data_IF_649568643294
#
_entry.id   IF_649568643294
#
_cell.length_a   1.000
_cell.length_b   1.000
_cell.length_c   1.000
_cell.angle_alpha   90.00
_cell.angle_beta   90.00
_cell.angle_gamma   90.00
#
_symmetry.space_group_name_H-M   'P 1'
#
loop_
_entity.id
_entity.type
_entity.pdbx_description
1 polymer ?
#
# COMPACT_ATOMS: atom_id res chain seq x y z
N UNK A 1 -37.92 -30.03 61.71
CA UNK A 1 -36.81 -30.97 61.23
C UNK A 1 -35.86 -30.29 61.19
N UNK A 2 -34.56 -30.25 61.52
CA UNK A 2 -33.41 -29.71 61.16
C UNK A 2 -32.85 -30.42 59.85
N UNK A 3 -31.70 -29.59 58.82
CA UNK A 3 -30.53 -29.90 59.28
C UNK A 3 -29.51 -28.97 58.00
N UNK A 4 -28.43 -29.00 58.79
CA UNK A 4 -27.46 -27.76 58.33
C UNK A 4 -26.67 -28.58 57.40
N UNK A 5 -26.12 -27.52 56.52
CA UNK A 5 -25.06 -27.64 55.59
C UNK A 5 -24.02 -26.26 55.48
N UNK A 6 -23.09 -26.92 56.29
CA UNK A 6 -22.00 -25.58 56.20
C UNK A 6 -21.15 -25.66 54.96
N UNK A 7 -20.61 -24.57 54.64
CA UNK A 7 -19.86 -24.15 53.59
C UNK A 7 -18.95 -22.68 53.47
N UNK A 8 -17.90 -22.56 54.37
CA UNK A 8 -16.91 -21.13 54.63
C UNK A 8 -15.94 -21.32 53.81
N UNK A 9 -15.13 -20.26 53.38
CA UNK A 9 -13.75 -19.69 52.94
C UNK A 9 -14.22 -18.85 51.91
N UNK A 10 -13.35 -17.69 51.33
CA UNK A 10 -12.62 -16.82 52.36
C UNK A 10 -11.98 -15.94 51.63
N UNK A 11 -12.19 -14.78 52.35
CA UNK A 11 -12.38 -13.06 52.14
C UNK A 11 -10.41 -12.80 52.20
N UNK A 12 -9.81 -12.86 51.26
CA UNK A 12 -8.52 -12.23 51.37
C UNK A 12 -8.27 -10.99 51.37
N UNK A 13 -7.88 -9.60 52.51
CA UNK A 13 -7.51 -8.93 52.23
C UNK A 13 -6.17 -8.78 52.39
N UNK A 14 -5.55 -7.67 51.46
CA UNK A 14 -4.29 -7.45 51.67
C UNK A 14 -4.14 -6.15 51.46
N UNK A 15 -3.37 -5.75 52.75
CA UNK A 15 -2.98 -4.69 52.71
C UNK A 15 -1.52 -4.35 52.69
N UNK A 16 -1.04 -3.20 52.06
CA UNK A 16 0.41 -2.74 52.15
C UNK A 16 1.28 -1.42 52.11
N UNK A 17 1.45 -0.89 52.68
CA UNK A 17 2.06 0.11 53.60
C UNK A 17 3.40 1.09 52.86
N UNK A 18 3.03 2.54 53.36
CA UNK A 18 3.74 3.25 52.35
C UNK A 18 5.04 3.77 52.70
N UNK A 19 6.06 4.27 51.49
CA UNK A 19 7.32 4.72 51.79
C UNK A 19 7.85 5.91 51.04
N UNK A 20 8.30 6.69 51.99
CA UNK A 20 8.57 8.39 51.38
C UNK A 20 9.87 8.16 51.09
N UNK A 21 10.40 8.91 49.93
CA UNK A 21 11.90 9.02 49.40
C UNK A 21 11.80 10.20 48.60
N UNK A 22 12.19 11.75 48.62
CA UNK A 22 12.79 12.88 48.31
C UNK A 22 13.50 13.28 47.39
N UNK A 23 14.17 14.42 47.33
CA UNK A 23 14.57 14.59 45.81
C UNK A 23 14.56 14.73 44.42
N UNK A 24 14.36 15.26 43.23
CA UNK A 24 14.94 16.64 43.04
C UNK A 24 14.51 17.12 41.98
N UNK A 25 14.28 18.57 41.90
CA UNK A 25 13.46 19.15 40.20
C UNK A 25 14.70 19.20 39.69
N UNK A 26 14.39 19.41 38.22
CA UNK A 26 15.06 20.08 37.24
C UNK A 26 13.97 20.82 36.44
N UNK A 27 13.17 22.14 36.25
CA UNK A 27 13.04 23.43 35.00
C UNK A 27 13.56 23.26 34.12
N UNK A 28 13.19 22.78 32.72
CA UNK A 28 13.96 23.21 31.78
C UNK A 28 13.13 23.36 30.75
N UNK A 29 12.72 25.12 30.56
CA UNK A 29 12.34 25.92 29.60
C UNK A 29 13.49 25.47 28.31
N UNK A 30 12.70 24.85 27.30
CA UNK A 30 13.31 24.92 26.00
C UNK A 30 12.84 25.96 24.92
N UNK A 31 12.99 26.83 24.29
CA UNK A 31 12.64 28.24 23.53
C UNK A 31 12.06 27.74 22.07
N UNK A 32 11.12 28.30 21.76
CA UNK A 32 10.81 28.29 20.40
C UNK A 32 12.10 28.39 19.65
N UNK A 33 12.06 27.85 18.65
CA UNK A 33 13.05 28.15 17.21
C UNK A 33 11.47 27.50 15.99
N UNK A 34 11.93 28.00 14.64
CA UNK A 34 10.19 27.83 13.34
C UNK A 34 11.13 26.81 13.40
N UNK A 35 10.16 25.77 13.02
CA UNK A 35 10.11 24.23 11.93
C UNK A 35 10.30 24.85 10.98
N UNK A 36 11.75 24.64 10.42
CA UNK A 36 12.06 24.14 9.47
C UNK A 36 11.59 22.56 8.78
N UNK A 37 10.49 22.97 7.64
CA UNK A 37 10.38 21.52 6.91
C UNK A 37 11.41 20.68 6.65
N UNK A 38 12.08 19.68 7.34
CA UNK A 38 12.55 18.94 7.03
C UNK A 38 11.98 17.62 6.45
N UNK A 39 11.73 17.62 4.89
CA UNK A 39 10.95 16.47 4.16
C UNK A 39 11.96 15.29 5.10
N UNK A 40 11.96 13.85 5.13
CA UNK A 40 12.92 13.37 5.70
C UNK A 40 13.40 12.54 4.91
N UNK A 41 14.99 11.99 4.64
CA UNK A 41 15.54 10.90 3.74
C UNK A 41 14.87 9.82 3.21
N UNK A 42 13.43 9.35 3.75
CA UNK A 42 13.05 8.34 3.75
C UNK A 42 12.17 7.90 2.42
N UNK A 43 11.65 9.29 2.22
CA UNK A 43 10.68 9.21 1.11
C UNK A 43 11.09 8.68 -0.39
N UNK A 44 12.35 9.41 -0.85
CA UNK A 44 13.42 9.23 -2.00
C UNK A 44 13.75 7.77 -2.16
N UNK A 45 14.06 7.32 -0.91
CA UNK A 45 14.72 5.62 -0.91
C UNK A 45 13.25 4.96 -1.49
N UNK A 46 11.82 5.10 -1.46
CA UNK A 46 11.05 3.89 -1.37
C UNK A 46 10.52 3.83 -2.63
N UNK A 47 10.38 5.39 -3.51
CA UNK A 47 10.35 5.46 -4.87
C UNK A 47 11.26 4.87 -5.72
N UNK A 48 12.44 5.61 -5.69
CA UNK A 48 13.84 4.55 -6.37
C UNK A 48 13.79 3.75 -6.32
N UNK A 49 13.47 2.68 -4.33
CA UNK A 49 13.40 1.28 -5.00
C UNK A 49 12.56 0.52 -5.92
N UNK A 50 11.33 0.85 -5.83
CA UNK A 50 10.37 0.42 -6.94
C UNK A 50 11.14 0.91 -8.38
N UNK A 51 11.62 2.19 -9.00
CA UNK A 51 12.04 2.66 -9.91
C UNK A 51 13.17 1.04 -10.04
N UNK A 52 14.19 1.47 -9.45
CA UNK A 52 15.11 0.37 -9.84
C UNK A 52 14.74 -0.88 -9.70
N UNK A 53 13.76 -1.36 -9.11
CA UNK A 53 13.35 -3.03 -9.30
C UNK A 53 12.71 -2.92 -10.72
N UNK A 54 11.48 -1.63 -10.94
CA UNK A 54 11.24 -1.99 -12.07
C UNK A 54 11.84 -1.57 -13.88
N UNK A 55 13.12 -1.15 -13.76
CA UNK A 55 13.80 -0.33 -14.79
C UNK A 55 13.66 -0.73 -15.95
N UNK A 56 13.21 -2.08 -16.35
CA UNK A 56 13.16 -2.84 -17.46
C UNK A 56 11.76 -1.98 -18.09
N UNK A 57 11.38 -1.15 -18.09
CA UNK A 57 10.17 -0.08 -18.81
C UNK A 57 10.66 0.80 -19.30
N UNK A 58 10.61 1.28 -21.04
CA UNK A 58 11.41 2.62 -21.14
C UNK A 58 9.80 3.59 -21.16
N UNK A 59 8.52 3.09 -20.71
CA UNK A 59 7.60 3.87 -20.61
C UNK A 59 7.35 4.71 -19.21
N UNK A 60 8.19 4.07 -18.51
CA UNK A 60 7.19 4.45 -16.90
C UNK A 60 9.06 5.76 -16.97
N UNK A 61 9.82 6.33 -17.41
CA UNK A 61 11.03 6.93 -17.81
C UNK A 61 9.96 8.70 -18.55
N UNK A 62 9.16 8.33 -19.34
CA UNK A 62 8.19 9.31 -20.20
C UNK A 62 7.59 9.63 -19.28
N UNK A 63 6.74 8.94 -18.23
CA UNK A 63 5.77 9.68 -17.62
C UNK A 63 6.23 10.67 -16.41
N UNK A 64 7.31 10.48 -16.44
CA UNK A 64 8.03 11.20 -15.41
C UNK A 64 8.57 12.92 -15.89
N UNK A 65 8.55 13.10 -16.90
CA UNK A 65 9.35 14.52 -17.96
C UNK A 65 8.07 15.43 -17.83
N UNK A 66 6.95 15.01 -17.04
CA UNK A 66 5.88 16.14 -16.95
C UNK A 66 5.57 16.55 -15.72
N UNK A 67 5.97 15.69 -15.05
CA UNK A 67 5.88 15.87 -13.88
C UNK A 67 6.84 16.94 -12.60
N UNK A 68 6.53 18.31 -12.89
CA UNK A 68 6.95 19.28 -11.99
C UNK A 68 6.25 20.08 -11.62
N UNK A 69 5.76 19.34 -10.19
CA UNK A 69 5.03 20.37 -9.17
C UNK A 69 4.81 19.83 -7.93
N UNK A 70 5.39 19.88 -7.01
CA UNK A 70 5.28 19.53 -5.25
C UNK A 70 3.54 20.16 -4.88
N UNK A 71 2.39 19.06 -5.23
CA UNK A 71 1.12 19.79 -4.85
C UNK A 71 0.39 18.39 -5.45
N UNK A 72 0.09 17.04 -4.93
CA UNK A 72 -1.10 16.32 -5.13
C UNK A 72 -2.45 16.62 -4.61
N UNK A 73 -2.94 17.01 -5.96
CA UNK A 73 -4.30 17.84 -5.92
C UNK A 73 -5.06 15.98 -5.45
N UNK A 74 -6.16 15.82 -5.26
CA UNK A 74 -6.77 14.60 -5.10
C UNK A 74 -7.39 14.36 -6.12
N UNK A 75 -7.72 15.46 -6.96
CA UNK A 75 -7.98 15.26 -8.41
C UNK A 75 -7.72 14.55 -9.37
N UNK A 76 -6.21 14.76 -9.46
CA UNK A 76 -4.82 14.32 -10.45
C UNK A 76 -5.03 12.88 -9.87
N UNK A 77 -4.77 12.55 -9.27
CA UNK A 77 -4.45 10.81 -9.23
C UNK A 77 -5.77 10.14 -9.57
N UNK A 78 -6.69 10.23 -9.96
CA UNK A 78 -8.58 9.92 -10.23
C UNK A 78 -7.89 10.16 -11.67
N UNK A 79 -7.28 11.26 -12.52
CA UNK A 79 -7.36 11.60 -14.18
C UNK A 79 -6.41 10.71 -14.33
N UNK A 80 -5.44 10.31 -13.37
CA UNK A 80 -3.98 9.52 -14.28
C UNK A 80 -4.56 8.14 -13.57
N UNK A 81 -5.47 7.71 -13.21
CA UNK A 81 -5.76 6.39 -13.29
C UNK A 81 -6.66 5.60 -15.09
N UNK A 82 -6.30 4.56 -15.87
CA UNK A 82 -7.00 4.03 -16.78
C UNK A 82 -8.24 3.86 -16.63
N UNK A 83 -9.22 4.01 -17.61
CA UNK A 83 -10.63 3.93 -18.05
C UNK A 83 -10.92 2.87 -17.13
N UNK A 84 -12.58 2.91 -16.24
CA UNK A 84 -13.16 1.68 -15.78
C UNK A 84 -12.74 0.80 -16.01
N UNK A 85 -13.27 0.46 -17.60
CA UNK A 85 -13.64 -1.22 -18.15
C UNK A 85 -11.99 -2.13 -17.81
N UNK A 86 -11.15 -1.20 -18.15
CA UNK A 86 -9.63 -1.80 -17.90
C UNK A 86 -9.04 -1.65 -17.20
N UNK A 87 -9.43 -1.34 -15.84
CA UNK A 87 -9.01 -1.11 -14.52
C UNK A 87 -9.96 -2.41 -13.79
N UNK A 88 -11.44 -2.14 -14.03
CA UNK A 88 -12.28 -3.68 -13.74
C UNK A 88 -11.66 -4.84 -13.99
N UNK A 89 -11.46 -4.83 -15.15
CA UNK A 89 -10.86 -6.07 -15.92
C UNK A 89 -9.54 -6.57 -15.03
N UNK A 90 -8.17 -5.78 -15.06
CA UNK A 90 -7.30 -5.82 -14.34
C UNK A 90 -8.07 -6.58 -13.20
N UNK A 91 -8.13 -5.33 -12.06
CA UNK A 91 -8.61 -5.91 -10.69
C UNK A 91 -8.84 -7.38 -10.87
N UNK A 92 -9.93 -7.79 -11.72
CA UNK A 92 -10.69 -9.21 -12.02
C UNK A 92 -9.64 -10.53 -12.05
N UNK A 93 -8.43 -10.09 -13.22
CA UNK A 93 -7.47 -10.80 -13.60
C UNK A 93 -6.62 -11.39 -12.16
N UNK A 94 -6.03 -9.95 -11.05
CA UNK A 94 -5.98 -10.31 -9.69
C UNK A 94 -6.33 -11.51 -8.92
N UNK A 95 -7.83 -11.53 -9.48
CA UNK A 95 -8.62 -12.44 -8.43
C UNK A 95 -8.47 -13.84 -8.95
N UNK A 96 -7.99 -13.95 -10.07
CA UNK A 96 -8.22 -15.32 -10.73
C UNK A 96 -7.02 -15.71 -10.55
N UNK A 97 -5.99 -15.09 -10.75
CA UNK A 97 -4.38 -15.97 -10.35
C UNK A 97 -3.60 -14.97 -8.88
N UNK A 98 -3.75 -14.03 -8.61
CA UNK A 98 -2.50 -13.32 -7.77
C UNK A 98 -3.55 -13.51 -6.21
N UNK A 99 -5.08 -13.21 -6.19
CA UNK A 99 -5.66 -13.81 -4.65
C UNK A 99 -5.53 -14.71 -3.47
N UNK A 100 -5.36 -15.69 -4.46
CA UNK A 100 -5.04 -16.78 -3.47
C UNK A 100 -3.73 -17.58 -2.71
N UNK A 101 -2.46 -16.39 -3.63
CA UNK A 101 -1.52 -16.14 -2.65
C UNK A 101 -1.04 -15.58 -1.14
N UNK A 102 -1.80 -14.30 -1.09
CA UNK A 102 -1.78 -13.58 0.55
C UNK A 102 -3.03 -13.36 0.73
N UNK A 103 -4.01 -13.16 0.95
CA UNK A 103 -5.41 -13.15 1.38
C UNK A 103 -5.18 -11.52 1.26
N UNK A 104 -4.78 -10.72 0.42
CA UNK A 104 -4.78 -9.13 0.41
C UNK A 104 -5.94 -8.91 0.81
N UNK A 105 -6.51 -8.97 -0.19
CA UNK A 105 -8.23 -8.48 -0.82
C UNK A 105 -8.84 -9.34 -0.37
N UNK A 106 -10.06 -9.30 -0.29
CA UNK A 106 -11.56 -10.03 -1.07
C UNK A 106 -12.15 -9.28 -2.32
N UNK A 107 -12.47 -9.77 -3.23
CA UNK A 107 -12.94 -9.43 -4.10
C UNK A 107 -14.11 -8.64 -4.04
N UNK A 108 -14.67 -8.80 -3.25
CA UNK A 108 -16.08 -8.37 -2.54
C UNK A 108 -15.60 -6.65 -2.19
N UNK A 109 -14.84 -6.78 -1.72
CA UNK A 109 -13.91 -5.55 -1.31
C UNK A 109 -13.67 -5.13 -1.96
N UNK A 110 -12.67 -5.74 -2.98
CA UNK A 110 -12.81 -4.43 -4.64
C UNK A 110 -13.30 -4.43 -5.75
N UNK A 111 -14.80 -5.11 -5.52
CA UNK A 111 -16.03 -4.55 -5.99
C UNK A 111 -16.28 -3.07 -5.58
N UNK A 112 -16.52 -3.12 -4.03
CA UNK A 112 -16.67 -2.03 -3.62
C UNK A 112 -15.88 -0.80 -3.99
N UNK A 113 -14.87 -1.06 -3.46
CA UNK A 113 -13.68 -0.16 -3.82
C UNK A 113 -13.33 0.52 -5.19
N UNK A 114 -13.81 -0.21 -6.50
CA UNK A 114 -14.19 0.16 -7.64
C UNK A 114 -14.84 1.07 -7.76
N UNK A 115 -16.48 0.66 -7.13
CA UNK A 115 -17.57 1.51 -7.23
C UNK A 115 -17.49 2.89 -6.90
N UNK A 116 -16.06 2.84 -5.30
CA UNK A 116 -16.39 4.47 -4.95
C UNK A 116 -15.18 4.78 -5.42
N UNK A 117 -14.04 3.99 -6.04
CA UNK A 117 -12.99 4.74 -7.33
C UNK A 117 -13.79 5.75 -8.43
N UNK A 118 -14.52 4.71 -8.88
CA UNK A 118 -15.54 5.23 -10.46
C UNK A 118 -16.78 5.57 -10.35
N UNK A 119 -17.45 5.53 -8.96
CA UNK A 119 -18.94 5.96 -9.50
C UNK A 119 -19.15 7.02 -8.13
N UNK A 120 -18.67 7.12 -7.46
CA UNK A 120 -18.94 8.09 -6.12
C UNK A 120 -17.34 9.43 -6.43
N UNK A 121 -17.95 10.48 -5.74
CA UNK A 121 -16.34 11.07 -5.22
C UNK A 121 -15.98 11.06 -3.90
N UNK A 122 -16.21 10.15 -3.22
CA UNK A 122 -15.86 10.10 -1.91
C UNK A 122 -14.49 9.21 -2.17
N UNK A 123 -13.98 8.84 -2.23
CA UNK A 123 -13.08 7.53 -2.78
C UNK A 123 -11.87 8.97 -2.08
N UNK A 124 -10.64 8.07 -1.34
CA UNK A 124 -9.63 8.77 -0.73
C UNK A 124 -8.35 8.37 -1.86
N UNK A 125 -7.08 9.21 -1.76
CA UNK A 125 -6.45 8.85 -2.15
C UNK A 125 -5.86 7.29 -2.11
N UNK A 126 -5.58 6.88 -0.98
CA UNK A 126 -5.65 5.28 -0.83
C UNK A 126 -6.45 4.52 -1.23
N UNK A 127 -7.61 4.71 -1.38
CA UNK A 127 -8.84 4.01 -2.32
C UNK A 127 -8.01 4.12 -3.59
N UNK A 128 -7.38 5.15 -4.17
CA UNK A 128 -7.12 4.77 -5.99
C UNK A 128 -5.95 4.08 -5.58
N UNK A 129 -5.07 4.33 -5.08
CA UNK A 129 -4.13 3.65 -4.86
C UNK A 129 -3.76 2.61 -5.19
N UNK A 130 -4.66 2.01 -3.87
CA UNK A 130 -4.91 0.39 -3.65
C UNK A 130 -6.00 -0.27 -5.05
N UNK A 131 -6.76 0.57 -5.71
CA UNK A 131 -7.01 -0.43 -6.87
C UNK A 131 -6.24 -0.21 -8.04
N UNK A 132 -5.39 0.59 -7.90
CA UNK A 132 -3.97 1.23 -9.37
C UNK A 132 -3.35 -0.29 -8.63
N UNK A 133 -2.63 -0.23 -7.57
CA UNK A 133 -1.55 -1.58 -7.32
C UNK A 133 -2.35 -3.13 -7.07
N UNK A 134 -4.03 -3.19 -7.50
CA UNK A 134 -4.24 -4.43 -7.58
C UNK A 134 -4.34 -4.46 -9.27
N UNK A 135 -4.57 -3.71 -10.06
CA UNK A 135 -4.89 -3.39 -11.10
C UNK A 135 -3.25 -3.44 -11.65
N UNK A 136 -2.08 -2.98 -11.24
CA UNK A 136 -0.62 -3.23 -11.94
C UNK A 136 -0.36 -4.89 -11.82
N UNK A 137 -0.89 -5.25 -10.75
CA UNK A 137 -0.45 -7.00 -10.81
C UNK A 137 -1.26 -7.44 -11.61
N UNK A 138 -2.43 -7.46 -11.57
CA UNK A 138 -3.28 -8.40 -12.50
C UNK A 138 -3.59 -8.23 -14.30
N UNK A 139 -3.09 -6.71 -14.58
CA UNK A 139 -2.50 -6.69 -15.70
C UNK A 139 -1.67 -7.22 -16.44
N UNK A 140 -0.81 -8.48 -15.49
CA UNK A 140 0.17 -9.44 -15.72
C UNK A 140 -0.36 -10.49 -16.40
N UNK A 141 -1.61 -10.59 -16.04
CA UNK A 141 -2.33 -12.25 -15.88
C UNK A 141 -2.87 -11.53 -17.38
N UNK A 142 -3.11 -10.94 -17.99
CA UNK A 142 -4.08 -10.56 -19.04
C UNK A 142 -3.21 -9.60 -19.92
N UNK A 143 -1.94 -10.07 -20.12
CA UNK A 143 -1.26 -8.93 -21.26
C UNK A 143 -1.71 -8.61 -22.54
N UNK A 144 -2.21 -9.56 -22.63
CA UNK A 144 -2.88 -9.59 -24.06
C UNK A 144 -4.29 -8.57 -24.27
N UNK A 145 -4.77 -8.42 -23.22
CA UNK A 145 -6.14 -7.85 -23.00
C UNK A 145 -6.01 -6.25 -22.23
N UNK A 146 -4.64 -6.18 -21.72
CA UNK A 146 -4.45 -5.21 -20.91
C UNK A 146 -3.38 -3.98 -21.84
N UNK A 147 -3.23 -2.64 -21.87
CA UNK A 147 -2.61 -2.10 -22.75
C UNK A 147 -1.19 -1.98 -22.07
N UNK A 148 0.11 -2.42 -22.65
CA UNK A 148 0.96 -1.93 -21.30
C UNK A 148 1.12 -0.27 -20.77
N UNK A 149 0.90 0.50 -21.63
CA UNK A 149 0.55 1.73 -21.05
C UNK A 149 -0.42 1.91 -19.89
N UNK A 150 -1.55 1.11 -20.35
CA UNK A 150 -2.41 0.69 -18.46
C UNK A 150 -1.55 0.42 -17.16
N UNK A 151 -0.71 -0.47 -17.83
CA UNK A 151 -0.23 -1.52 -16.54
C UNK A 151 0.79 -0.64 -15.97
N UNK A 152 1.59 0.19 -17.05
CA UNK A 152 2.50 1.38 -16.32
C UNK A 152 1.78 2.39 -15.41
N UNK A 153 0.71 3.25 -15.97
CA UNK A 153 -0.22 3.64 -15.39
C UNK A 153 0.16 3.64 -13.84
N UNK A 154 -0.80 2.20 -13.66
CA UNK A 154 -1.01 1.73 -12.68
C UNK A 154 0.09 1.42 -11.50
N UNK A 155 0.89 1.04 -11.94
CA UNK A 155 2.32 1.14 -11.40
C UNK A 155 2.79 2.17 -10.90
N UNK A 156 2.74 3.23 -11.98
CA UNK A 156 3.23 4.33 -11.24
C UNK A 156 2.68 5.54 -10.16
N UNK A 157 0.95 5.26 -10.76
CA UNK A 157 0.47 5.86 -10.01
C UNK A 157 0.09 5.20 -8.27
N UNK A 158 0.55 3.83 -8.14
CA UNK A 158 0.43 3.38 -6.68
C UNK A 158 1.99 3.26 -5.88
N UNK A 159 3.02 3.63 -7.06
CA UNK A 159 4.52 3.39 -6.62
C UNK A 159 4.68 4.64 -6.09
N UNK A 160 4.37 6.22 -6.65
CA UNK A 160 4.28 7.33 -6.26
C UNK A 160 3.55 7.80 -4.91
N UNK A 161 2.65 7.17 -4.49
CA UNK A 161 1.46 7.51 -3.99
C UNK A 161 1.38 6.40 -2.76
N UNK A 162 2.83 5.66 -2.95
CA UNK A 162 3.00 4.49 -1.80
C UNK A 162 3.05 5.27 0.06
N UNK A 163 3.93 6.08 -0.01
CA UNK A 163 3.98 7.06 1.38
C UNK A 163 3.15 7.56 1.82
N UNK A 164 2.21 8.12 0.69
CA UNK A 164 0.73 8.76 1.67
C UNK A 164 0.14 7.92 1.85
N UNK A 165 -0.18 6.65 1.47
CA UNK A 165 -0.92 5.47 2.09
C UNK A 165 -0.71 5.01 2.59
N UNK A 166 0.49 4.91 3.15
CA UNK A 166 1.23 3.80 4.38
C UNK A 166 1.19 4.73 5.74
N UNK A 167 1.05 6.35 5.44
CA UNK A 167 0.47 7.70 6.51
C UNK A 167 -0.46 7.27 7.10
N UNK A 168 -1.71 7.32 6.48
CA UNK A 168 -3.05 7.29 6.84
C UNK A 168 -3.57 5.97 7.12
N UNK A 169 -3.14 4.85 6.39
CA UNK A 169 -3.56 3.64 6.75
C UNK A 169 -2.74 2.53 6.93
N UNK A 170 -2.08 2.01 8.07
CA UNK A 170 -0.93 0.57 8.00
C UNK A 170 -1.68 -0.51 7.37
N UNK A 171 -2.43 -0.57 7.50
CA UNK A 171 -3.02 -2.08 6.84
C UNK A 171 -3.14 -1.78 5.22
N UNK A 172 -3.98 -0.95 5.08
CA UNK A 172 -3.80 -0.46 3.25
C UNK A 172 -2.35 -0.56 2.67
N UNK A 173 -1.87 0.53 3.40
CA UNK A 173 -0.55 1.00 3.31
C UNK A 173 0.29 -0.87 2.72
N UNK A 174 -0.07 -1.76 3.73
CA UNK A 174 1.10 -3.03 3.70
C UNK A 174 0.32 -3.58 2.68
N UNK A 175 -1.11 -3.60 2.16
CA UNK A 175 -1.51 -4.21 1.33
C UNK A 175 -0.93 -3.83 -0.22
N UNK A 176 -0.92 -2.35 -0.44
CA UNK A 176 -0.68 -1.74 -1.87
C UNK A 176 0.94 -2.13 -1.98
N UNK A 177 1.86 -1.72 -0.54
CA UNK A 177 3.09 -2.54 -0.23
C UNK A 177 3.49 -3.81 -1.48
N UNK A 178 2.14 -4.89 -0.44
CA UNK A 178 2.84 -6.51 -1.34
C UNK A 178 1.90 -6.21 -2.83
N UNK A 179 1.47 -5.81 -3.06
CA UNK A 179 0.75 -5.70 -4.36
C UNK A 179 1.83 -5.21 -5.18
N UNK A 180 2.89 -3.72 -5.42
CA UNK A 180 3.27 -3.72 -5.63
C UNK A 180 5.10 -4.94 -6.10
N UNK A 181 5.57 -5.31 -4.77
CA UNK A 181 6.61 -5.95 -4.77
C UNK A 181 6.25 -6.89 -5.42
N UNK A 182 4.65 -7.59 -5.66
CA UNK A 182 4.85 -8.57 -6.35
C UNK A 182 4.32 -8.45 -8.37
N UNK A 183 4.30 -6.96 -8.58
CA UNK A 183 4.35 -6.64 -9.99
C UNK A 183 6.01 -6.57 -9.97
N UNK A 184 7.04 -6.44 -9.35
CA UNK A 184 8.44 -6.03 -9.45
C UNK A 184 8.61 -7.00 -9.43
N UNK A 185 8.21 -8.65 -9.02
CA UNK A 185 8.49 -9.79 -9.26
C UNK A 185 8.49 -10.43 -10.60
N UNK A 186 7.14 -10.06 -11.12
CA UNK A 186 6.52 -10.15 -12.17
C UNK A 186 6.94 -9.86 -13.09
N UNK A 187 7.55 -8.57 -13.40
CA UNK A 187 8.14 -7.54 -14.18
C UNK A 187 9.59 -8.51 -14.51
N UNK A 188 10.37 -9.21 -13.38
CA UNK A 188 11.96 -9.49 -13.52
C UNK A 188 11.23 -10.97 -14.40
N UNK A 189 10.40 -11.83 -13.49
CA UNK A 189 10.18 -12.97 -14.33
C UNK A 189 9.75 -13.02 -15.73
N UNK A 190 8.77 -11.87 -16.28
CA UNK A 190 8.90 -11.77 -17.75
C UNK A 190 9.74 -11.85 -18.27
N UNK A 191 10.22 -10.44 -17.80
CA UNK A 191 12.15 -10.42 -18.65
C UNK A 191 13.11 -11.81 -18.68
N UNK A 192 12.95 -12.12 -17.48
CA UNK A 192 14.13 -13.73 -17.57
C UNK A 192 13.15 -14.81 -18.87
N UNK A 193 12.30 -14.66 -18.76
CA UNK A 193 10.93 -16.10 -19.82
C UNK A 193 11.69 -15.14 -20.93
N UNK A 194 11.19 -14.13 -21.79
CA UNK A 194 11.58 -13.09 -22.61
C UNK A 194 13.34 -13.45 -23.22
N UNK A 195 14.45 -13.16 -22.41
CA UNK A 195 15.85 -13.58 -22.60
C UNK A 195 15.93 -15.21 -22.78
N UNK A 196 15.20 -16.02 -21.95
CA UNK A 196 14.98 -17.46 -22.45
C UNK A 196 14.80 -17.89 -24.05
N UNK A 197 13.78 -17.68 -23.90
CA UNK A 197 12.76 -17.63 -25.51
C UNK A 197 13.79 -16.92 -26.52
N UNK A 198 13.93 -15.99 -26.19
CA UNK A 198 14.94 -15.28 -27.49
C UNK A 198 16.74 -15.98 -27.41
N UNK A 199 16.99 -16.79 -26.43
CA UNK A 199 18.46 -17.52 -26.98
C UNK A 199 17.59 -19.17 -27.55
N UNK A 200 16.66 -19.69 -26.70
CA UNK A 200 15.98 -20.75 -27.73
C UNK A 200 15.67 -20.76 -29.06
N UNK A 201 16.26 -19.25 -30.09
CA UNK A 201 15.67 -19.25 -31.04
C UNK A 201 16.85 -19.02 -32.06
N UNK A 202 17.79 -19.06 -31.24
CA UNK A 202 19.66 -18.80 -32.29
C UNK A 202 20.00 -20.46 -32.78
N UNK A 203 19.24 -21.56 -32.56
CA UNK A 203 19.64 -22.56 -33.51
C UNK A 203 18.93 -22.89 -34.87
#
# INVERSE_FOLDING_TARGET
>A
MNDNGDGSAGTLTIQLDSGTGVERGSTSTSTDGPYQSSSTPQELDMQSLFYTASTSNPLLGSLEMDGGQYGHDRRDCRDRLPAEPITRRAVKAFFQCAATLFYVMTEKRAGELLDKVYRTNDASMQDIVEVAACAAIGSHYKSDEIPEEARVAFFYLASTSLHEALEADQIQGMRIFICLGMTCIMDKCSNARLLISKCSHIE
#
